data_IF_334389491101
#
_entry.id   IF_334389491101
#
_cell.length_a   1.000
_cell.length_b   1.000
_cell.length_c   1.000
_cell.angle_alpha   90.00
_cell.angle_beta   90.00
_cell.angle_gamma   90.00
#
_symmetry.space_group_name_H-M   'P 1'
#
loop_
_entity.id
_entity.type
_entity.pdbx_description
1 polymer ?
#
# COMPACT_ATOMS: atom_id res chain seq x y z
N UNK A 1 26.11 27.46 -9.72
CA UNK A 1 25.07 27.76 -8.80
C UNK A 1 24.72 26.08 -8.74
N UNK A 2 25.31 25.35 -7.50
CA UNK A 2 25.72 24.16 -7.42
C UNK A 2 24.28 23.19 -6.63
N UNK A 3 23.47 22.84 -7.70
CA UNK A 3 21.88 22.19 -7.88
C UNK A 3 22.19 21.18 -6.85
N UNK A 4 20.95 20.71 -6.00
CA UNK A 4 20.64 20.26 -4.89
C UNK A 4 20.26 18.74 -5.03
N UNK A 5 21.14 18.03 -5.07
CA UNK A 5 20.58 16.31 -5.92
C UNK A 5 19.37 16.29 -5.13
N UNK A 6 18.00 16.40 -5.51
CA UNK A 6 16.64 15.59 -5.39
C UNK A 6 16.98 14.37 -5.52
N UNK A 7 16.91 13.53 -4.57
CA UNK A 7 16.28 11.75 -4.98
C UNK A 7 15.37 11.78 -5.39
N UNK A 8 14.69 11.66 -6.54
CA UNK A 8 12.93 11.34 -6.81
C UNK A 8 13.24 9.92 -7.28
N UNK A 9 11.98 9.40 -6.07
CA UNK A 9 11.59 7.96 -6.41
C UNK A 9 10.07 7.56 -7.44
N UNK A 10 10.82 6.65 -8.18
CA UNK A 10 9.75 6.56 -9.61
C UNK A 10 9.19 5.52 -9.79
N UNK A 11 8.10 5.44 -9.65
CA UNK A 11 6.52 4.41 -9.71
C UNK A 11 7.05 3.41 -9.05
N UNK A 12 5.68 2.16 -9.22
CA UNK A 12 5.90 1.28 -8.88
C UNK A 12 6.40 0.00 -9.30
N UNK A 13 6.96 -1.14 -8.91
CA UNK A 13 7.59 -1.74 -9.47
C UNK A 13 7.19 -3.63 -8.81
N UNK A 14 7.11 -4.29 -9.79
CA UNK A 14 7.20 -5.62 -9.30
C UNK A 14 8.25 -6.33 -8.97
N UNK A 15 8.92 -6.91 -7.94
CA UNK A 15 9.87 -7.77 -7.50
C UNK A 15 9.30 -9.17 -7.82
N UNK A 16 10.33 -9.30 -9.03
CA UNK A 16 10.32 -10.97 -9.58
C UNK A 16 11.27 -11.70 -8.95
N UNK A 17 12.46 -11.44 -8.59
CA UNK A 17 13.57 -12.25 -7.82
C UNK A 17 14.38 -11.09 -6.53
N UNK A 18 14.75 -11.75 -5.87
CA UNK A 18 15.66 -11.65 -4.15
C UNK A 18 16.91 -12.25 -4.53
N UNK A 19 17.84 -11.71 -4.80
CA UNK A 19 19.65 -12.57 -4.79
C UNK A 19 20.03 -12.64 -3.33
N UNK A 20 20.92 -13.74 -3.23
CA UNK A 20 21.09 -13.90 -1.98
C UNK A 20 22.44 -12.74 -1.77
N UNK A 21 23.05 -12.11 -3.00
CA UNK A 21 23.76 -10.61 -2.40
C UNK A 21 23.12 -9.71 -2.15
N UNK A 22 21.89 -9.39 -1.61
CA UNK A 22 21.06 -8.07 -1.93
C UNK A 22 20.63 -7.22 -3.10
N UNK A 23 21.13 -7.75 -3.84
CA UNK A 23 20.49 -7.54 -5.37
C UNK A 23 19.03 -7.70 -5.65
N UNK A 24 18.02 -7.07 -5.84
CA UNK A 24 16.29 -7.51 -6.49
C UNK A 24 16.28 -7.15 -7.87
N UNK A 25 15.96 -7.90 -8.61
CA UNK A 25 15.18 -8.14 -9.79
C UNK A 25 13.49 -7.13 -9.96
N UNK A 26 13.76 -6.21 -10.32
CA UNK A 26 12.11 -5.53 -10.50
C UNK A 26 11.60 -5.46 -12.45
N UNK A 27 10.39 -6.13 -12.12
CA UNK A 27 9.91 -5.81 -13.43
C UNK A 27 8.90 -4.30 -13.61
N UNK A 28 8.83 -3.58 -14.37
CA UNK A 28 7.76 -2.52 -14.83
C UNK A 28 6.05 -2.86 -14.94
N UNK A 29 5.70 -2.34 -14.98
CA UNK A 29 3.92 -2.84 -14.89
C UNK A 29 3.82 -2.79 -16.25
N UNK A 30 3.97 -0.83 -16.34
CA UNK A 30 3.57 -0.09 -18.01
C UNK A 30 4.76 -1.27 -19.51
N UNK A 31 6.07 -0.91 -19.26
CA UNK A 31 6.68 -1.48 -20.30
C UNK A 31 7.34 -3.14 -19.83
N UNK A 32 7.22 -3.86 -19.16
CA UNK A 32 7.22 -5.17 -18.81
C UNK A 32 9.30 -5.37 -18.89
N UNK A 33 9.71 -3.93 -18.51
CA UNK A 33 11.39 -4.67 -18.72
C UNK A 33 11.89 -4.67 -17.27
N UNK A 34 12.41 -5.74 -17.33
CA UNK A 34 13.25 -6.22 -16.23
C UNK A 34 15.02 -5.35 -15.73
N UNK A 35 14.42 -4.77 -14.24
CA UNK A 35 15.81 -3.95 -13.67
C UNK A 35 16.70 -5.27 -12.91
N UNK A 36 17.58 -4.84 -12.45
CA UNK A 36 18.59 -5.73 -11.80
C UNK A 36 19.00 -4.17 -11.29
N UNK A 37 18.60 -4.35 -9.50
CA UNK A 37 18.67 -2.76 -8.45
C UNK A 37 19.12 -3.26 -6.94
N UNK A 38 19.77 -2.83 -6.40
CA UNK A 38 20.12 -2.82 -5.03
C UNK A 38 18.63 -2.40 -4.04
N UNK A 39 18.28 -3.48 -3.12
CA UNK A 39 17.07 -2.99 -2.54
C UNK A 39 17.36 -2.35 -1.50
N UNK A 40 18.67 -1.76 -1.25
CA UNK A 40 18.37 0.07 -0.93
C UNK A 40 18.23 1.13 -1.80
N UNK A 41 18.01 0.90 -2.67
CA UNK A 41 17.25 1.71 -3.52
C UNK A 41 15.73 1.51 -3.67
N UNK A 42 15.18 1.50 -3.49
CA UNK A 42 13.57 0.10 -3.04
C UNK A 42 13.01 0.76 -2.14
N UNK A 43 11.58 1.60 -1.93
CA UNK A 43 11.00 1.81 -0.98
C UNK A 43 9.77 0.58 -1.37
N UNK A 44 9.11 0.33 -0.03
CA UNK A 44 8.07 -0.63 0.13
C UNK A 44 6.47 0.36 -0.87
N UNK A 45 6.16 0.01 -1.99
CA UNK A 45 5.03 0.76 -2.20
C UNK A 45 3.62 0.40 -1.26
N UNK A 46 3.21 1.59 -0.24
CA UNK A 46 2.50 1.24 0.31
C UNK A 46 0.45 1.63 -0.58
N UNK A 47 0.12 0.65 -0.84
CA UNK A 47 -1.34 0.62 -1.66
C UNK A 47 -2.52 0.75 -0.15
N UNK A 48 -2.69 1.71 0.36
CA UNK A 48 -3.56 2.47 1.40
C UNK A 48 -4.40 3.06 0.37
N UNK A 49 -4.69 3.39 -0.16
CA UNK A 49 -5.58 3.97 -1.09
C UNK A 49 -6.43 2.84 -2.27
N UNK A 50 -5.48 1.70 -2.39
CA UNK A 50 -6.63 1.17 -3.04
C UNK A 50 -7.55 0.58 -1.77
N UNK A 51 -8.95 0.67 -2.47
CA UNK A 51 -9.83 0.09 -1.85
C UNK A 51 -9.94 -1.41 -1.79
N UNK A 52 -9.41 -1.58 -0.64
CA UNK A 52 -9.83 -3.09 -0.16
C UNK A 52 -11.53 -3.21 0.33
N UNK A 53 -12.14 -3.39 -0.74
CA UNK A 53 -13.31 -3.59 -0.28
C UNK A 53 -13.37 -5.09 0.59
N UNK A 54 -13.26 -4.18 2.00
CA UNK A 54 -13.64 -4.48 3.11
C UNK A 54 -15.08 -5.03 2.68
N UNK A 55 -15.48 -6.39 3.19
CA UNK A 55 -17.00 -6.27 2.65
C UNK A 55 -17.55 -5.78 4.09
N UNK A 56 -18.36 -4.57 3.67
CA UNK A 56 -18.68 -3.95 5.11
C UNK A 56 -19.50 -4.44 5.79
N UNK A 57 -18.94 -4.51 6.84
CA UNK A 57 -19.66 -5.61 8.19
C UNK A 57 -20.70 -4.51 8.17
N UNK A 58 -21.88 -4.94 7.58
CA UNK A 58 -23.28 -4.25 7.91
C UNK A 58 -23.89 -4.86 9.12
N UNK A 59 -23.48 -3.81 10.27
CA UNK A 59 -24.24 -4.55 11.57
C UNK A 59 -25.21 -3.51 12.11
N UNK A 60 -26.28 -4.33 11.30
CA UNK A 60 -27.68 -4.12 11.81
C UNK A 60 -27.74 -3.33 13.10
N UNK A 61 -28.39 -2.85 13.41
CA UNK A 61 -28.49 -1.94 14.51
C UNK A 61 -30.23 -2.11 15.27
N UNK A 62 -29.85 -3.34 16.08
CA UNK A 62 -31.28 -3.69 16.16
C UNK A 62 -31.51 -2.23 17.37
N UNK A 63 -33.05 -1.63 17.23
CA UNK A 63 -33.37 -0.63 18.17
C UNK A 63 -33.38 -1.08 19.40
N UNK A 64 -32.84 -0.30 20.46
CA UNK A 64 -32.98 -0.75 21.83
C UNK A 64 -34.38 -0.52 22.23
N UNK A 65 -34.93 -2.04 22.76
CA UNK A 65 -36.12 -1.68 23.41
C UNK A 65 -36.02 -0.60 25.28
N UNK A 66 -36.53 -0.12 24.90
CA UNK A 66 -36.23 1.07 26.02
C UNK A 66 -37.36 1.49 26.50
N UNK A 67 -37.94 0.32 28.03
CA UNK A 67 -38.71 0.91 28.17
C UNK A 67 -38.99 1.94 29.23
N UNK A 68 -39.91 2.59 29.06
CA UNK A 68 -39.67 4.20 29.63
C UNK A 68 -40.12 3.86 31.11
N UNK A 69 -39.07 4.35 31.69
CA UNK A 69 -38.64 4.43 33.20
C UNK A 69 -40.27 5.43 33.70
N UNK A 70 -40.63 4.85 35.17
CA UNK A 70 -41.98 5.60 35.26
C UNK A 70 -41.52 7.25 35.73
N UNK A 71 -42.17 8.21 35.54
CA UNK A 71 -42.81 9.12 35.45
C UNK A 71 -42.85 9.59 36.66
N UNK A 72 -41.99 10.21 37.53
CA UNK A 72 -42.90 10.79 38.83
C UNK A 72 -43.60 11.61 39.04
#
# INVERSE_FOLDING_TARGET
>A
MVGKFRSKWIGPFVVTNVFPSGAIQIKSIGTGKVFKVNGQRLKLFNDSSMPVEAPAEELSLDKPSYTPAATP
#
